data_IF_314948379444
#
_entry.id   IF_314948379444
#
_cell.length_a   1.000
_cell.length_b   1.000
_cell.length_c   1.000
_cell.angle_alpha   90.00
_cell.angle_beta   90.00
_cell.angle_gamma   90.00
#
_symmetry.space_group_name_H-M   'P 1'
#
loop_
_entity.id
_entity.type
_entity.pdbx_description
1 polymer ?
#
# COMPACT_ATOMS: atom_id res chain seq x y z
N UNK A 1 -4.66 21.11 0.55
CA UNK A 1 -3.25 20.54 0.86
C UNK A 1 -2.70 19.25 1.54
N UNK A 2 -2.78 18.58 1.64
CA UNK A 2 -2.60 17.16 2.59
C UNK A 2 -1.40 16.47 2.16
N UNK A 3 -0.37 17.25 2.77
CA UNK A 3 1.00 16.81 2.99
C UNK A 3 1.39 15.19 3.75
N UNK A 4 1.73 14.22 3.56
CA UNK A 4 1.96 13.65 4.38
C UNK A 4 3.84 13.13 4.05
N UNK A 5 4.27 13.06 5.68
CA UNK A 5 5.32 12.84 6.32
C UNK A 5 5.61 11.53 6.37
N UNK A 6 6.97 11.31 6.31
CA UNK A 6 7.68 9.82 6.61
C UNK A 6 8.24 9.76 7.32
N UNK A 7 8.93 10.98 8.31
CA UNK A 7 9.33 10.91 9.33
C UNK A 7 8.84 11.97 11.04
N UNK A 8 9.10 11.87 11.74
CA UNK A 8 8.94 12.69 13.27
C UNK A 8 10.23 13.86 12.88
N UNK A 9 9.54 14.86 12.25
CA UNK A 9 10.12 16.20 13.12
C UNK A 9 9.74 17.17 13.44
N UNK A 10 11.09 17.94 14.12
CA UNK A 10 10.63 19.51 15.27
C UNK A 10 9.79 20.30 14.07
N UNK A 11 8.74 21.21 14.90
CA UNK A 11 7.95 22.58 14.13
C UNK A 11 8.31 23.02 13.74
N UNK A 12 9.53 23.54 14.07
CA UNK A 12 10.33 24.44 12.84
C UNK A 12 10.75 24.86 11.46
N UNK A 13 11.42 23.66 11.28
CA UNK A 13 11.77 23.20 10.16
C UNK A 13 10.36 23.02 9.28
N UNK A 14 9.54 22.34 9.56
CA UNK A 14 8.19 22.19 8.74
C UNK A 14 7.74 23.81 8.22
N UNK A 15 7.53 24.89 9.27
CA UNK A 15 7.09 25.88 8.89
C UNK A 15 7.64 26.38 7.26
N UNK A 16 9.07 26.70 7.70
CA UNK A 16 9.36 27.18 6.17
C UNK A 16 9.70 26.60 5.02
N UNK A 17 10.08 25.08 4.87
CA UNK A 17 9.33 24.54 3.74
C UNK A 17 7.96 24.83 3.40
N UNK A 18 6.97 24.59 4.00
CA UNK A 18 5.58 24.15 3.95
C UNK A 18 5.37 25.89 3.39
N UNK A 19 6.13 26.94 3.44
CA UNK A 19 5.38 28.36 2.88
C UNK A 19 6.18 28.76 1.41
N UNK A 20 7.16 27.71 1.10
CA UNK A 20 7.25 27.89 0.20
C UNK A 20 7.26 26.80 -0.52
N UNK A 21 6.59 25.25 -0.69
CA UNK A 21 5.91 24.88 -0.46
C UNK A 21 4.27 25.25 -1.46
N UNK A 22 3.67 25.92 -0.38
CA UNK A 22 2.05 26.58 -0.38
C UNK A 22 2.55 27.55 -1.52
N UNK A 23 3.54 28.31 -2.20
CA UNK A 23 3.82 29.27 -2.89
C UNK A 23 4.11 28.10 -4.82
N UNK A 24 4.69 27.77 -4.31
CA UNK A 24 4.60 26.41 -5.48
C UNK A 24 3.40 25.42 -6.21
N UNK A 25 3.12 25.03 -4.66
CA UNK A 25 1.81 24.05 -5.12
C UNK A 25 0.39 25.08 -5.85
N UNK A 26 0.43 26.51 -5.17
CA UNK A 26 -0.58 27.16 -5.28
C UNK A 26 -0.17 27.81 -7.33
N UNK A 27 0.92 27.65 -7.48
CA UNK A 27 1.24 28.62 -9.06
C UNK A 27 1.17 27.53 -9.97
N UNK A 28 1.92 25.96 -9.36
CA UNK A 28 1.75 24.81 -10.69
C UNK A 28 0.30 23.95 -10.70
N UNK A 29 -0.55 24.34 -9.58
CA UNK A 29 -1.41 23.34 -9.17
C UNK A 29 -1.24 21.86 -9.36
N UNK A 30 -0.38 22.06 -8.38
CA UNK A 30 0.41 20.20 -7.76
C UNK A 30 0.20 19.76 -6.39
N UNK A 31 -0.24 18.84 -6.33
CA UNK A 31 -0.51 17.97 -5.00
C UNK A 31 0.70 17.64 -4.56
N UNK A 32 1.32 18.32 -4.22
CA UNK A 32 2.53 17.85 -3.65
C UNK A 32 2.02 16.51 -2.48
N UNK A 33 2.63 15.17 -2.18
CA UNK A 33 2.14 14.17 -1.50
C UNK A 33 3.01 14.07 -0.70
N UNK A 34 4.54 13.79 -0.48
CA UNK A 34 5.45 13.38 0.45
C UNK A 34 6.69 13.62 0.41
N UNK A 35 7.18 14.47 1.54
CA UNK A 35 8.46 14.79 1.61
C UNK A 35 9.36 13.31 2.01
N UNK A 36 10.43 13.63 1.28
CA UNK A 36 11.05 12.36 1.47
C UNK A 36 12.86 12.49 1.41
N UNK A 37 13.78 11.88 1.22
CA UNK A 37 14.91 12.23 1.46
C UNK A 37 15.53 12.13 -0.04
N UNK A 38 14.72 12.25 -1.41
CA UNK A 38 15.03 12.37 -2.66
C UNK A 38 13.97 12.85 -3.55
N UNK A 39 14.13 14.24 -4.41
CA UNK A 39 13.02 14.45 -5.36
C UNK A 39 12.92 13.89 -6.04
N UNK A 40 11.70 13.23 -6.85
CA UNK A 40 11.18 12.68 -8.06
C UNK A 40 9.67 12.21 -7.61
N UNK A 41 9.77 11.43 -8.36
CA UNK A 41 8.04 10.45 -8.63
C UNK A 41 7.94 9.31 -8.24
N UNK A 42 7.11 8.75 -7.46
CA UNK A 42 7.58 7.45 -6.79
C UNK A 42 6.55 6.32 -7.98
N UNK A 43 6.56 5.31 -7.39
CA UNK A 43 5.99 4.00 -8.57
C UNK A 43 4.55 4.34 -8.22
N UNK A 44 3.85 4.93 -8.03
CA UNK A 44 2.38 5.27 -7.18
C UNK A 44 1.95 6.60 -8.28
N UNK A 45 2.92 7.37 -8.83
CA UNK A 45 2.49 8.44 -9.69
C UNK A 45 2.29 9.68 -8.56
N UNK A 46 3.23 9.82 -7.10
CA UNK A 46 2.80 10.41 -6.33
C UNK A 46 4.44 11.77 -6.55
N UNK A 47 4.31 12.72 -5.94
CA UNK A 47 5.54 13.92 -6.34
C UNK A 47 5.88 13.80 -5.26
N UNK A 48 7.19 13.31 -5.21
CA UNK A 48 8.58 13.50 -3.85
C UNK A 48 9.34 14.27 -4.13
N UNK A 49 9.06 15.72 -2.61
CA UNK A 49 10.25 16.43 -2.53
C UNK A 49 11.02 16.06 -1.42
N UNK A 50 12.63 16.04 -2.24
CA UNK A 50 13.59 15.56 -1.39
C UNK A 50 13.69 17.23 -0.22
N UNK A 51 13.98 16.30 1.30
CA UNK A 51 13.81 17.29 2.59
C UNK A 51 15.02 18.10 2.73
N UNK A 52 15.78 17.79 2.09
CA UNK A 52 17.42 18.60 1.87
C UNK A 52 17.43 19.46 0.58
N UNK A 53 16.80 19.46 -0.20
CA UNK A 53 16.74 20.44 -1.57
C UNK A 53 16.42 21.25 -1.48
N UNK A 54 16.69 22.50 -2.36
CA UNK A 54 16.37 23.47 -2.49
C UNK A 54 15.77 23.83 -3.02
N UNK A 55 15.05 25.05 -3.40
CA UNK A 55 13.96 25.76 -4.00
C UNK A 55 13.93 25.20 -5.50
N UNK A 56 14.92 26.03 -6.09
CA UNK A 56 15.90 25.69 -7.65
C UNK A 56 15.81 23.84 -8.18
N UNK A 57 16.07 23.09 -7.31
CA UNK A 57 16.47 21.26 -7.71
C UNK A 57 14.84 20.91 -7.93
N UNK A 58 13.57 21.55 -6.78
CA UNK A 58 12.25 21.72 -6.46
C UNK A 58 11.67 22.33 -8.46
N UNK A 59 12.03 23.25 -8.16
CA UNK A 59 11.77 23.82 -10.22
C UNK A 59 12.03 23.18 -11.35
N UNK A 60 13.03 22.44 -11.03
CA UNK A 60 13.80 21.08 -11.99
C UNK A 60 12.90 20.58 -12.16
N UNK A 61 12.78 19.61 -10.94
CA UNK A 61 11.58 18.95 -11.09
C UNK A 61 9.81 18.85 -11.55
N UNK A 62 9.89 20.49 -11.32
CA UNK A 62 8.57 20.75 -12.05
C UNK A 62 8.48 20.55 -13.64
N UNK A 63 9.76 20.80 -13.92
CA UNK A 63 10.26 21.42 -15.59
C UNK A 63 9.85 20.26 -16.01
N UNK A 64 10.52 18.70 -15.57
CA UNK A 64 10.30 17.57 -15.92
C UNK A 64 9.04 16.79 -15.50
N UNK A 65 7.97 17.43 -14.74
CA UNK A 65 7.14 16.39 -14.62
C UNK A 65 6.16 15.86 -15.95
N UNK A 66 6.60 16.86 -16.69
CA UNK A 66 5.55 16.09 -17.64
C UNK A 66 6.68 14.63 -18.13
N UNK A 67 7.98 14.46 -18.38
CA UNK A 67 8.52 13.81 -18.41
C UNK A 67 8.39 12.42 -17.48
N UNK A 68 8.17 12.43 -16.31
CA UNK A 68 7.83 11.62 -15.21
C UNK A 68 6.36 11.07 -15.98
N UNK A 69 5.25 11.74 -15.91
CA UNK A 69 3.79 11.35 -16.50
C UNK A 69 3.85 10.82 -17.55
N UNK A 70 4.96 10.61 -18.91
CA UNK A 70 4.99 10.35 -20.02
C UNK A 70 5.43 8.83 -19.38
N UNK A 71 6.54 8.48 -18.14
CA UNK A 71 7.21 7.26 -17.93
C UNK A 71 6.11 6.30 -17.05
N UNK A 72 5.71 7.35 -16.06
CA UNK A 72 4.29 6.29 -15.38
C UNK A 72 3.37 5.85 -16.54
N UNK A 73 3.06 6.59 -17.26
CA UNK A 73 1.84 5.73 -18.28
C UNK A 73 2.93 4.94 -18.73
N UNK A 74 4.00 4.94 -19.49
CA UNK A 74 4.89 3.90 -20.09
C UNK A 74 5.05 2.60 -19.21
N UNK A 75 5.13 2.78 -17.60
CA UNK A 75 5.14 1.77 -17.02
C UNK A 75 3.68 0.89 -16.98
N UNK A 76 2.59 1.78 -16.88
CA UNK A 76 1.13 0.89 -16.81
C UNK A 76 1.09 0.06 -18.09
N UNK A 77 1.45 0.89 -19.30
CA UNK A 77 1.96 -0.28 -20.44
C UNK A 77 2.31 -1.26 -20.45
N UNK A 78 3.59 -1.64 -19.45
CA UNK A 78 4.73 -2.53 -19.22
C UNK A 78 3.85 -3.65 -18.37
N UNK A 79 2.98 -2.82 -17.38
CA UNK A 79 2.52 -4.10 -16.27
C UNK A 79 1.24 -4.75 -17.18
N UNK A 80 0.67 -3.76 -17.93
CA UNK A 80 -0.38 -4.47 -18.69
C UNK A 80 0.32 -5.36 -20.22
N UNK A 81 1.11 -5.44 -20.75
CA UNK A 81 2.11 -6.49 -21.26
C UNK A 81 2.30 -7.21 -20.61
N UNK A 82 2.96 -7.31 -19.56
CA UNK A 82 3.14 -8.42 -18.57
C UNK A 82 2.10 -9.24 -18.36
N UNK A 83 0.59 -8.76 -17.59
CA UNK A 83 -0.08 -9.47 -17.44
C UNK A 83 -0.73 -10.31 -18.63
N UNK A 84 -0.86 -9.96 -19.85
CA UNK A 84 -0.75 -10.49 -20.88
C UNK A 84 -0.19 -11.92 -21.24
N UNK A 85 0.85 -11.46 -20.90
CA UNK A 85 1.89 -12.99 -21.30
C UNK A 85 1.47 -13.75 -19.98
N UNK A 86 1.35 -13.38 -18.77
CA UNK A 86 1.11 -14.04 -17.58
C UNK A 86 -0.05 -14.67 -17.04
N UNK A 87 -1.31 -14.35 -18.46
CA UNK A 87 -2.57 -15.10 -18.43
C UNK A 87 -3.78 -14.36 -17.33
N UNK A 88 -3.05 -12.68 -17.67
CA UNK A 88 -3.77 -11.86 -16.98
C UNK A 88 -4.10 -11.74 -15.80
N UNK A 89 -2.82 -11.93 -15.15
CA UNK A 89 -2.89 -11.48 -13.63
C UNK A 89 -2.06 -10.08 -13.69
N UNK A 90 -2.98 -9.20 -12.60
CA UNK A 90 -2.51 -7.94 -12.75
C UNK A 90 -1.43 -7.73 -12.15
N UNK A 91 -0.53 -6.73 -12.45
CA UNK A 91 0.45 -6.17 -11.98
C UNK A 91 1.08 -4.86 -11.14
N UNK A 92 0.77 -5.07 -9.90
CA UNK A 92 0.19 -4.32 -8.91
C UNK A 92 1.69 -3.65 -8.10
N UNK A 93 1.98 -2.80 -7.68
CA UNK A 93 2.95 -2.00 -6.89
C UNK A 93 2.22 -2.25 -5.50
N UNK A 94 3.20 -2.75 -4.46
CA UNK A 94 2.47 -2.48 -2.86
C UNK A 94 3.85 -1.45 -2.51
N UNK A 95 2.98 -0.41 -1.80
CA UNK A 95 3.94 -0.11 -0.80
C UNK A 95 4.44 -0.31 0.64
N UNK A 96 5.56 -0.37 0.54
CA UNK A 96 6.27 -1.12 1.67
C UNK A 96 6.78 0.03 3.02
N UNK A 97 6.65 -0.66 4.25
CA UNK A 97 7.00 0.29 5.29
C UNK A 97 8.45 0.65 4.93
N UNK A 98 9.09 1.89 4.38
CA UNK A 98 10.16 2.28 3.92
C UNK A 98 10.07 3.72 3.28
N UNK A 99 11.16 3.93 2.28
CA UNK A 99 11.75 5.03 1.37
C UNK A 99 10.47 4.20 0.30
N UNK A 100 9.83 5.56 -0.42
CA UNK A 100 9.32 5.26 -1.36
C UNK A 100 10.30 4.88 -2.86
N UNK A 101 9.68 4.00 -3.17
CA UNK A 101 10.36 3.54 -4.92
C UNK A 101 10.11 4.35 -5.81
N UNK A 102 11.47 4.68 -6.24
CA UNK A 102 11.51 5.85 -7.52
C UNK A 102 10.84 5.61 -8.71
N UNK A 103 10.20 6.17 -9.34
CA UNK A 103 9.57 5.38 -10.52
C UNK A 103 10.38 5.03 -11.78
N UNK A 104 11.85 5.50 -11.90
CA UNK A 104 12.54 5.01 -12.43
C UNK A 104 13.36 3.64 -12.32
N UNK A 105 13.04 3.58 -11.07
CA UNK A 105 13.53 2.00 -10.75
C UNK A 105 12.56 1.02 -11.07
N UNK A 106 11.19 1.47 -10.69
CA UNK A 106 10.06 0.90 -10.97
C UNK A 106 10.13 0.07 -12.32
N UNK A 107 10.18 1.57 -13.27
CA UNK A 107 9.90 1.28 -14.78
C UNK A 107 11.23 0.24 -15.34
N UNK A 108 12.36 0.30 -14.31
CA UNK A 108 13.15 -0.73 -14.89
C UNK A 108 13.23 -1.91 -14.55
N UNK A 109 12.44 -1.91 -13.66
CA UNK A 109 12.07 -3.32 -12.90
C UNK A 109 11.21 -3.86 -13.82
N UNK A 110 10.55 -3.42 -14.22
CA UNK A 110 9.23 -3.59 -14.98
C UNK A 110 9.55 -3.96 -16.82
N UNK A 111 10.72 -3.14 -17.09
CA UNK A 111 10.83 -3.37 -18.33
C UNK A 111 11.77 -4.58 -18.15
N UNK A 112 12.73 -4.98 -17.36
CA UNK A 112 13.78 -6.20 -17.11
C UNK A 112 13.07 -7.25 -17.34
N UNK A 113 12.38 -7.52 -16.23
CA UNK A 113 11.37 -8.23 -16.28
C UNK A 113 10.76 -8.71 -17.73
N UNK A 114 10.11 -7.89 -18.42
CA UNK A 114 9.00 -7.97 -19.73
C UNK A 114 9.62 -8.33 -20.91
N UNK A 115 11.40 -8.04 -20.56
CA UNK A 115 12.30 -8.34 -21.61
C UNK A 115 12.57 -9.82 -21.85
N UNK A 116 12.95 -10.35 -20.66
CA UNK A 116 13.23 -11.61 -20.40
C UNK A 116 11.95 -12.70 -20.65
N UNK A 117 10.25 -12.11 -20.39
CA UNK A 117 9.53 -13.33 -20.82
C UNK A 117 8.87 -12.89 -21.85
N UNK A 118 9.44 -11.89 -22.85
CA UNK A 118 8.91 -12.18 -24.12
C UNK A 118 9.74 -12.88 -24.85
N UNK A 119 10.91 -13.48 -25.20
CA UNK A 119 11.48 -14.36 -25.69
C UNK A 119 10.75 -15.93 -25.54
N UNK A 120 10.62 -16.37 -23.93
CA UNK A 120 10.08 -17.62 -23.33
C UNK A 120 8.83 -18.00 -23.99
N UNK A 121 7.37 -17.19 -24.39
CA UNK A 121 6.33 -17.77 -24.80
C UNK A 121 5.38 -18.67 -24.03
N UNK A 122 5.38 -18.93 -22.62
CA UNK A 122 4.72 -19.26 -21.65
C UNK A 122 3.59 -19.59 -22.00
N UNK A 123 3.71 -21.16 -21.74
CA UNK A 123 2.24 -22.16 -22.22
C UNK A 123 1.07 -21.49 -21.05
N UNK A 124 1.07 -20.07 -20.70
CA UNK A 124 0.03 -19.90 -20.12
C UNK A 124 -1.44 -19.69 -20.85
N UNK A 125 -2.88 -20.11 -20.60
CA UNK A 125 -3.88 -19.69 -21.14
C UNK A 125 -4.19 -18.18 -20.93
N UNK A 126 -4.51 -17.45 -21.91
CA UNK A 126 -4.86 -15.64 -21.77
C UNK A 126 -5.76 -15.49 -20.52
N UNK A 127 -6.12 -16.13 -19.54
CA UNK A 127 -6.75 -15.97 -18.68
C UNK A 127 -7.15 -16.79 -17.19
N UNK A 128 -6.06 -17.34 -17.59
CA UNK A 128 -5.33 -18.90 -16.27
C UNK A 128 -5.50 -18.14 -14.94
N UNK A 129 -4.92 -16.77 -15.01
CA UNK A 129 -4.39 -16.08 -13.94
C UNK A 129 -5.86 -14.69 -13.74
N UNK A 130 -6.83 -14.26 -14.49
CA UNK A 130 -7.64 -13.57 -14.50
C UNK A 130 -7.91 -13.23 -12.81
N UNK A 131 -8.23 -12.37 -12.54
CA UNK A 131 -9.01 -12.12 -10.97
C UNK A 131 -7.58 -12.20 -9.91
N UNK A 132 -6.05 -12.87 -10.47
CA UNK A 132 -5.10 -12.83 -8.91
C UNK A 132 -3.97 -11.55 -9.58
N UNK A 133 -3.58 -11.33 -8.45
CA UNK A 133 -2.58 -9.37 -8.55
C UNK A 133 -1.08 -10.41 -8.45
N UNK A 134 -0.36 -10.05 -8.92
CA UNK A 134 1.19 -9.90 -8.31
C UNK A 134 2.26 -9.05 -7.84
N UNK A 135 3.30 -8.76 -7.48
CA UNK A 135 4.05 -7.95 -7.65
C UNK A 135 5.59 -8.02 -7.95
N UNK A 136 6.27 -7.12 -8.24
CA UNK A 136 7.91 -7.89 -8.46
C UNK A 136 8.71 -7.05 -7.68
N UNK A 137 9.62 -8.27 -6.57
CA UNK A 137 10.53 -8.08 -5.92
C UNK A 137 11.98 -8.14 -6.44
N UNK A 138 13.19 -7.42 -5.95
CA UNK A 138 14.91 -7.93 -6.17
C UNK A 138 15.13 -8.19 -5.06
N UNK A 139 14.51 -8.30 -3.98
CA UNK A 139 15.39 -8.91 -2.41
C UNK A 139 15.10 -10.40 -2.37
N UNK A 140 14.89 -11.38 -3.38
CA UNK A 140 14.33 -12.49 -3.27
C UNK A 140 14.95 -13.51 -4.49
N UNK A 141 14.88 -14.45 -3.96
CA UNK A 141 15.68 -15.54 -5.31
C UNK A 141 14.03 -16.62 -5.91
N UNK A 142 13.27 -16.74 -4.91
CA UNK A 142 12.26 -17.46 -5.54
C UNK A 142 10.93 -17.11 -5.53
N UNK A 143 9.89 -16.99 -6.17
CA UNK A 143 8.61 -16.50 -6.15
C UNK A 143 8.02 -17.33 -4.90
N UNK A 144 6.59 -16.48 -4.60
CA UNK A 144 6.15 -16.85 -3.09
C UNK A 144 5.16 -16.28 -3.13
N UNK A 145 3.20 -17.08 -2.57
CA UNK A 145 2.44 -16.83 -2.91
C UNK A 145 2.58 -16.36 -0.88
N UNK A 146 1.67 -15.06 -1.36
CA UNK A 146 1.54 -14.28 -0.05
C UNK A 146 0.76 -15.01 0.80
N UNK A 147 0.57 -14.42 2.64
CA UNK A 147 -1.15 -15.14 2.74
C UNK A 147 -2.23 -14.28 2.50
N UNK A 148 -2.53 -12.77 1.78
CA UNK A 148 -3.44 -12.13 1.03
C UNK A 148 -3.40 -12.82 -0.23
N UNK A 149 -2.75 -13.83 -0.84
CA UNK A 149 -3.10 -14.47 -2.11
C UNK A 149 -2.77 -13.87 -3.46
N UNK A 150 -1.84 -12.46 -3.18
CA UNK A 150 -1.11 -11.77 -4.67
C UNK A 150 0.08 -12.78 -4.08
N UNK A 151 0.77 -12.73 -5.59
CA UNK A 151 1.90 -13.59 -6.12
C UNK A 151 3.17 -12.77 -5.42
N UNK A 152 4.31 -12.61 -5.48
CA UNK A 152 5.34 -12.29 -5.24
C UNK A 152 6.62 -12.70 -5.94
N UNK A 153 6.64 -12.07 -7.17
CA UNK A 153 7.48 -12.80 -8.11
C UNK A 153 8.97 -11.84 -7.69
N UNK A 154 9.96 -12.68 -8.39
CA UNK A 154 11.69 -11.85 -8.11
C UNK A 154 11.49 -11.50 -9.64
N UNK A 155 12.00 -10.23 -10.08
CA UNK A 155 12.35 -9.83 -11.32
C UNK A 155 13.46 -10.61 -12.18
N UNK A 156 13.92 -11.41 -11.17
CA UNK A 156 15.06 -12.40 -11.67
C UNK A 156 14.69 -13.82 -11.99
N UNK A 157 14.04 -14.20 -11.52
CA UNK A 157 13.29 -15.52 -11.46
C UNK A 157 13.47 -16.19 -12.38
N UNK A 158 13.57 -17.75 -12.75
CA UNK A 158 13.65 -18.47 -13.58
C UNK A 158 12.25 -18.93 -14.14
N UNK A 159 12.02 -18.56 -15.57
CA UNK A 159 10.74 -18.27 -16.33
C UNK A 159 9.95 -19.70 -16.32
N UNK A 160 10.80 -20.41 -16.50
CA UNK A 160 9.86 -21.79 -16.24
C UNK A 160 9.40 -22.32 -14.93
N UNK A 161 10.35 -22.47 -14.47
CA UNK A 161 9.93 -21.87 -12.51
C UNK A 161 8.96 -21.08 -12.60
N UNK A 162 9.00 -19.74 -13.10
CA UNK A 162 7.04 -19.16 -12.85
C UNK A 162 6.25 -19.68 -12.83
N UNK A 163 5.87 -20.24 -14.65
CA UNK A 163 5.33 -20.77 -15.21
C UNK A 163 4.68 -22.09 -14.47
N UNK A 164 4.97 -22.76 -13.87
CA UNK A 164 5.04 -24.29 -13.08
C UNK A 164 4.61 -23.79 -11.56
N UNK A 165 4.76 -22.65 -11.03
CA UNK A 165 5.03 -21.83 -9.88
C UNK A 165 3.65 -20.89 -10.17
N UNK A 166 3.08 -20.13 -10.65
CA UNK A 166 1.79 -19.46 -11.46
C UNK A 166 0.51 -20.65 -10.90
N UNK A 167 0.63 -21.92 -12.20
CA UNK A 167 -0.14 -22.81 -12.69
C UNK A 167 -0.55 -23.43 -11.44
N UNK A 168 0.50 -24.03 -10.16
CA UNK A 168 -0.20 -25.10 -9.59
C UNK A 168 -0.18 -23.77 -8.22
N UNK A 169 -0.03 -22.89 -8.02
CA UNK A 169 -0.69 -22.01 -6.94
C UNK A 169 -2.19 -20.98 -7.12
N UNK A 170 -2.60 -20.99 -8.43
CA UNK A 170 -3.68 -20.15 -8.88
C UNK A 170 -5.11 -20.40 -7.97
N UNK A 171 -5.12 -21.53 -7.44
CA UNK A 171 -6.09 -21.86 -6.93
C UNK A 171 -6.64 -21.20 -5.43
N UNK A 172 -5.07 -21.77 -5.18
CA UNK A 172 -4.67 -21.36 -3.55
C UNK A 172 -4.94 -20.18 -3.53
N UNK A 173 -4.29 -19.12 -4.12
CA UNK A 173 -4.39 -17.89 -4.25
C UNK A 173 -5.93 -17.15 -4.46
N UNK A 174 -6.77 -17.75 -5.31
CA UNK A 174 -8.46 -17.35 -5.50
C UNK A 174 -8.47 -17.77 -3.96
N UNK A 175 -8.51 -18.73 -3.55
CA UNK A 175 -8.95 -19.36 -1.75
C UNK A 175 -8.33 -18.03 -1.11
N UNK A 176 -7.27 -17.82 -0.75
CA UNK A 176 -6.67 -16.84 -0.01
C UNK A 176 -7.01 -15.08 -0.05
N UNK A 177 -7.47 -15.07 -1.48
CA UNK A 177 -8.14 -13.60 -1.77
C UNK A 177 -9.63 -13.78 -1.61
N UNK A 178 -10.39 -15.03 -1.87
CA UNK A 178 -12.03 -14.71 -1.67
C UNK A 178 -12.19 -14.78 0.13
N UNK A 179 -11.23 -15.63 1.03
CA UNK A 179 -11.09 -15.32 2.43
C UNK A 179 -10.89 -14.12 2.96
N UNK A 180 -10.01 -13.53 2.47
CA UNK A 180 -9.74 -11.99 3.02
C UNK A 180 -11.09 -11.50 2.84
N UNK A 181 -11.32 -11.34 1.28
CA UNK A 181 -12.96 -10.54 1.06
C UNK A 181 -13.50 -10.63 1.74
N UNK A 182 -13.81 -11.96 2.34
CA UNK A 182 -15.20 -12.36 3.37
C UNK A 182 -14.59 -11.56 4.73
N UNK A 183 -13.23 -11.70 5.47
CA UNK A 183 -13.08 -11.07 6.46
C UNK A 183 -13.18 -9.76 6.69
N UNK A 184 -12.56 -9.21 5.62
CA UNK A 184 -13.00 -7.57 5.34
C UNK A 184 -14.11 -7.15 5.83
N UNK A 185 -15.20 -8.15 4.75
CA UNK A 185 -16.67 -7.54 4.63
C UNK A 185 -17.16 -7.78 6.26
N UNK A 186 -16.44 -9.10 7.06
CA UNK A 186 -17.04 -8.97 8.45
C UNK A 186 -17.17 -8.48 9.20
N UNK A 187 -15.72 -7.77 9.25
CA UNK A 187 -14.69 -6.74 9.74
C UNK A 187 -15.60 -5.73 9.96
N UNK A 188 -16.09 -4.74 8.35
CA UNK A 188 -16.79 -4.00 8.50
C UNK A 188 -18.44 -3.78 9.32
N UNK A 189 -18.95 -4.66 9.13
CA UNK A 189 -20.43 -5.33 9.50
C UNK A 189 -19.82 -5.50 11.00
N UNK A 190 -19.16 -6.11 11.57
CA UNK A 190 -18.86 -5.77 13.33
C UNK A 190 -18.51 -4.28 13.52
N UNK A 191 -17.76 -4.27 13.27
CA UNK A 191 -17.54 -1.88 13.38
C UNK A 191 -18.72 -1.31 13.69
N UNK A 192 -19.14 -1.98 12.47
CA UNK A 192 -20.55 -0.85 12.59
C UNK A 192 -21.43 -1.24 13.70
N UNK A 193 -21.56 -2.57 13.82
CA UNK A 193 -22.41 -3.21 14.95
C UNK A 193 -21.55 -2.77 16.13
N UNK A 194 -20.63 -2.51 16.95
CA UNK A 194 -19.82 -2.35 17.88
C UNK A 194 -19.90 -0.74 18.40
N UNK A 195 -19.64 -0.22 17.06
CA UNK A 195 -20.18 1.53 17.04
C UNK A 195 -21.21 1.88 17.53
N UNK A 196 -22.68 1.23 17.54
CA UNK A 196 -23.95 1.34 17.50
C UNK A 196 -23.99 1.18 19.14
N UNK A 197 -24.03 -0.74 19.40
CA UNK A 197 -24.12 -1.11 20.59
C UNK A 197 -23.26 -0.46 21.91
N UNK A 198 -22.21 0.42 21.72
CA UNK A 198 -21.31 0.29 22.51
C UNK A 198 -21.86 1.75 22.88
N UNK A 199 -21.99 2.86 21.75
CA UNK A 199 -22.36 4.45 21.31
C UNK A 199 -20.95 4.88 20.97
N UNK A 200 -20.42 4.36 20.93
CA UNK A 200 -18.61 4.68 20.24
C UNK A 200 -18.42 6.15 19.55
N UNK A 201 -17.75 6.97 19.53
CA UNK A 201 -17.55 7.84 18.50
C UNK A 201 -17.35 7.82 17.39
N UNK A 202 -15.99 6.97 17.24
CA UNK A 202 -15.30 6.17 16.53
C UNK A 202 -14.61 4.42 16.82
N UNK A 203 -14.41 3.85 16.04
CA UNK A 203 -14.11 2.24 16.20
C UNK A 203 -12.42 2.20 15.16
N UNK A 204 -11.56 2.37 14.81
CA UNK A 204 -10.37 1.93 14.31
C UNK A 204 -9.34 0.69 15.06
N UNK A 205 -8.56 0.90 13.77
CA UNK A 205 -7.67 -0.47 14.49
C UNK A 205 -6.18 0.15 13.69
N UNK A 206 -5.26 -0.48 14.58
CA UNK A 206 -3.59 -0.10 14.00
C UNK A 206 -3.23 -0.74 12.99
N UNK A 207 -3.14 -0.83 11.85
CA UNK A 207 -2.34 -1.23 10.67
C UNK A 207 -2.12 -2.93 10.64
N UNK A 208 -1.34 -2.72 11.86
CA UNK A 208 -0.66 -3.98 12.15
C UNK A 208 -1.71 -5.20 12.78
N UNK A 209 -3.06 -4.66 13.61
CA UNK A 209 -4.25 -5.48 13.89
C UNK A 209 -4.90 -6.09 12.29
N UNK A 210 -5.08 -7.44 12.27
CA UNK A 210 -5.34 -8.44 11.57
C UNK A 210 -6.81 -8.47 11.39
N UNK A 211 -7.80 -8.48 10.41
CA UNK A 211 -8.89 -8.91 10.40
C UNK A 211 -9.51 -9.70 11.57
N UNK A 212 -8.56 -10.83 11.30
CA UNK A 212 -8.90 -12.17 11.83
C UNK A 212 -8.46 -11.80 13.62
N UNK A 213 -7.93 -10.76 14.15
CA UNK A 213 -7.82 -10.32 15.87
C UNK A 213 -8.53 -9.27 15.80
N UNK A 214 -9.16 -8.01 14.74
CA UNK A 214 -9.93 -7.32 15.20
C UNK A 214 -11.57 -7.74 15.23
N UNK A 215 -11.76 -9.01 14.55
CA UNK A 215 -13.26 -9.56 14.77
C UNK A 215 -13.62 -9.94 16.10
N UNK A 216 -12.73 -11.03 16.35
CA UNK A 216 -13.13 -11.38 17.74
C UNK A 216 -12.97 -10.21 18.46
N UNK A 217 -12.44 -9.45 18.69
CA UNK A 217 -12.07 -8.24 19.81
C UNK A 217 -13.43 -7.58 19.87
N UNK A 218 -13.66 -6.97 18.90
CA UNK A 218 -14.72 -6.21 18.45
C UNK A 218 -16.25 -7.16 19.32
N UNK A 219 -16.44 -8.55 19.29
CA UNK A 219 -17.24 -9.37 19.45
C UNK A 219 -17.24 -9.29 21.03
N UNK A 220 -16.36 -9.78 21.69
CA UNK A 220 -15.81 -9.36 23.31
C UNK A 220 -16.38 -7.61 23.89
N UNK A 221 -15.71 -6.91 23.04
CA UNK A 221 -16.19 -5.67 23.36
C UNK A 221 -17.74 -5.76 23.56
N UNK A 222 -18.05 -6.13 22.38
CA UNK A 222 -19.86 -5.69 22.91
C UNK A 222 -20.74 -6.85 23.80
N UNK A 223 -19.66 -7.83 24.23
CA UNK A 223 -20.08 -8.64 25.58
C UNK A 223 -20.59 -7.72 26.54
N UNK A 224 -18.98 -6.97 26.86
CA UNK A 224 -18.85 -6.24 28.23
C UNK A 224 -19.25 -4.98 28.21
N UNK A 225 -20.51 -5.00 27.62
CA UNK A 225 -21.39 -3.79 27.74
C UNK A 225 -21.19 -3.00 28.55
N UNK A 226 -20.37 -2.08 28.94
CA UNK A 226 -19.81 -0.72 29.89
C UNK A 226 -20.30 0.56 29.43
N UNK A 227 -21.20 1.17 30.41
CA UNK A 227 -21.86 2.70 29.98
C UNK A 227 -20.42 3.62 29.88
N UNK A 228 -19.52 3.01 30.27
CA UNK A 228 -18.19 4.37 30.52
C UNK A 228 -17.56 4.43 28.87
N UNK A 229 -18.06 3.13 28.12
CA UNK A 229 -17.38 3.18 26.70
C UNK A 229 -18.16 4.32 25.83
N UNK A 230 -19.39 4.89 26.30
CA UNK A 230 -19.88 5.81 25.63
C UNK A 230 -19.59 7.03 25.04
N UNK A 231 -19.28 7.41 23.59
CA UNK A 231 -18.80 8.44 23.28
C UNK A 231 -17.07 8.32 23.07
N UNK A 232 -16.90 7.34 23.53
CA UNK A 232 -15.43 7.02 23.31
C UNK A 232 -14.60 7.06 21.87
N UNK A 233 -13.45 7.42 21.47
CA UNK A 233 -12.59 6.94 20.42
C UNK A 233 -11.65 5.73 20.81
N UNK A 234 -11.76 4.60 20.23
CA UNK A 234 -11.28 3.36 20.10
C UNK A 234 -10.55 3.63 19.37
N UNK A 235 -9.34 2.75 19.36
CA UNK A 235 -8.33 2.55 18.51
C UNK A 235 -7.90 1.04 19.24
N UNK A 236 -8.26 -0.36 18.44
CA UNK A 236 -7.56 -1.15 18.52
C UNK A 236 -6.01 -1.86 18.44
N UNK A 237 -5.16 -1.81 18.83
CA UNK A 237 -3.53 -1.65 18.59
C UNK A 237 -3.31 -2.93 19.12
N UNK A 238 -1.63 -3.34 19.87
CA UNK A 238 -0.90 -4.22 20.50
C UNK A 238 -1.17 -3.40 22.22
N UNK A 239 -1.09 -2.71 22.65
CA UNK A 239 -0.55 -1.83 23.87
C UNK A 239 -2.15 -1.05 24.88
N UNK A 240 -1.79 -0.84 25.77
CA UNK A 240 -2.72 0.26 26.56
C UNK A 240 -2.37 1.51 26.36
N UNK A 241 -2.79 2.73 25.89
CA UNK A 241 -2.63 3.85 25.73
C UNK A 241 -3.62 4.76 25.44
N UNK A 242 -3.24 6.04 25.72
CA UNK A 242 -4.38 6.95 26.28
C UNK A 242 -3.93 8.48 25.17
N UNK A 243 -4.34 8.53 24.47
CA UNK A 243 -3.26 9.37 23.38
C UNK A 243 -4.11 10.92 23.89
N UNK A 244 -3.13 11.97 24.00
CA UNK A 244 -3.46 13.97 24.40
C UNK A 244 -4.40 14.30 24.06
N UNK A 245 -5.26 13.43 22.99
CA UNK A 245 -6.83 14.32 22.72
C UNK A 245 -7.79 13.44 23.49
N UNK A 246 -7.48 11.98 24.06
CA UNK A 246 -8.64 11.44 25.14
C UNK A 246 -8.78 10.22 24.30
N UNK A 247 -8.39 9.90 23.03
CA UNK A 247 -8.30 8.13 22.01
C UNK A 247 -7.66 7.11 23.27
N UNK A 248 -8.78 6.48 23.31
CA UNK A 248 -8.00 5.43 23.99
C UNK A 248 -7.47 4.08 22.88
N UNK A 249 -6.28 3.87 23.14
CA UNK A 249 -5.53 2.38 22.79
C UNK A 249 -6.08 1.28 23.17
N UNK A 250 -6.74 -0.08 23.09
CA UNK A 250 -7.12 -1.23 23.74
C UNK A 250 -5.91 -2.40 22.78
N UNK A 251 -5.04 -3.10 23.51
CA UNK A 251 -4.62 -4.52 22.58
C UNK A 251 -5.82 -5.30 22.18
N UNK A 252 -5.57 -6.13 21.18
CA UNK A 252 -6.55 -6.52 20.31
C UNK A 252 -7.16 -7.69 21.28
N UNK A 253 -6.05 -8.08 22.06
CA UNK A 253 -6.32 -9.54 22.86
C UNK A 253 -6.52 -9.19 24.38
N UNK A 254 -6.70 -7.67 24.75
CA UNK A 254 -7.22 -6.98 26.18
C UNK A 254 -7.69 -8.74 26.65
N UNK A 255 -7.52 -8.61 28.37
CA UNK A 255 -7.95 -9.05 28.95
C UNK A 255 -9.04 -8.30 30.05
N UNK A 256 -10.35 -8.82 29.84
CA UNK A 256 -11.45 -7.93 31.18
C UNK A 256 -11.00 -8.52 32.64
#
# INVERSE_FOLDING_TARGET
>A
MLCLWQRKWGVAHKCCQLQSLGRLATQNGLNVQFFTDQSGMNASGHVMLGTMDVHHQWTKLFERLPSYRSMFQQSDWLKERISHLLGGIQVIHIERMGPALPLEEHYSTLNTFHKRLLPQRLSLHPRSMQGLTMSLENDRSTPCLHEMGHFIIPTMCDTLQLQNFLQSQAQEARRRMQRRDKLEAEEEDIISSCLQDLSLHSLCKEPSVSSSQMIPCCRRLMEERSPQMQGLHLCISHFYSVMQDGDLCIPWDWKG
#
